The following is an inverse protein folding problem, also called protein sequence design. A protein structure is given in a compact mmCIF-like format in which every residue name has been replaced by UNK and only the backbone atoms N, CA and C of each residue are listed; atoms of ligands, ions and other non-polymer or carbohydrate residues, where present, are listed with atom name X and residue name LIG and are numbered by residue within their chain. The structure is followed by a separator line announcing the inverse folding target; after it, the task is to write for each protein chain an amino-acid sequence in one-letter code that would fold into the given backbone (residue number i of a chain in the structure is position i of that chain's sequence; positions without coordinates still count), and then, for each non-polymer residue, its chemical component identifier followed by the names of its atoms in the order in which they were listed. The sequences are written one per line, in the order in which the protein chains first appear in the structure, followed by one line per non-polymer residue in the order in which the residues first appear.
data_IF_264508302759
#
_entry.id   IF_264508302759
#
_cell.length_a   1.000
_cell.length_b   1.000
_cell.length_c   1.000
_cell.angle_alpha   90.00
_cell.angle_beta   90.00
_cell.angle_gamma   90.00
#
_symmetry.space_group_name_H-M   'P 1'
#
loop_
_entity.id
_entity.type
_entity.pdbx_description
1 polymer ?
#
# COMPACT_ATOMS: atom_id res chain seq x y z
N UNK A 1 -24.27 -1.40 -13.18
CA UNK A 1 -23.09 -0.67 -12.33
C UNK A 1 -22.60 -1.86 -11.46
N UNK A 2 -21.64 -2.75 -11.98
CA UNK A 2 -20.82 -3.77 -11.56
C UNK A 2 -19.66 -3.86 -10.88
N UNK A 3 -19.46 -2.64 -10.71
CA UNK A 3 -18.33 -1.64 -10.41
C UNK A 3 -17.63 -1.37 -9.21
N UNK A 4 -18.76 -1.21 -8.51
CA UNK A 4 -19.18 -0.58 -6.94
C UNK A 4 -18.91 -1.49 -5.78
N UNK A 5 -19.15 -2.50 -5.90
CA UNK A 5 -19.30 -3.50 -5.03
C UNK A 5 -17.69 -3.79 -4.98
N UNK A 6 -16.97 -4.41 -6.32
CA UNK A 6 -15.07 -4.72 -6.01
C UNK A 6 -14.89 -3.62 -5.59
N UNK A 7 -14.62 -2.18 -5.53
CA UNK A 7 -14.33 -1.07 -5.59
C UNK A 7 -14.27 -1.09 -3.63
N UNK A 8 -15.54 -0.70 -3.22
CA UNK A 8 -15.81 -0.84 -1.75
C UNK A 8 -14.64 -1.98 -1.10
N UNK A 9 -14.94 -3.23 -1.54
CA UNK A 9 -14.19 -4.30 -0.99
C UNK A 9 -12.39 -4.12 -0.78
N UNK A 10 -12.49 -4.04 -2.09
CA UNK A 10 -11.05 -2.92 -2.04
C UNK A 10 -10.39 -2.15 -1.17
N UNK A 11 -11.18 -1.29 -0.90
CA UNK A 11 -10.49 0.13 0.08
C UNK A 11 -11.04 -0.39 1.47
N UNK A 12 -11.59 -1.01 1.98
CA UNK A 12 -11.56 -1.70 3.16
C UNK A 12 -10.97 -3.02 3.25
N UNK A 13 -10.35 -3.68 2.32
CA UNK A 13 -9.40 -4.37 2.39
C UNK A 13 -8.00 -3.72 2.42
N UNK A 14 -7.53 -2.43 2.18
CA UNK A 14 -6.81 -1.53 2.18
C UNK A 14 -6.83 -0.84 3.59
N UNK A 15 -7.60 -0.42 4.13
CA UNK A 15 -7.67 -0.24 6.01
C UNK A 15 -7.63 -1.15 6.70
N UNK A 16 -8.10 -2.82 6.51
CA UNK A 16 -7.76 -3.78 7.51
C UNK A 16 -6.53 -3.71 7.46
N UNK A 17 -5.81 -3.97 6.48
CA UNK A 17 -4.11 -4.43 6.10
C UNK A 17 -3.07 -3.32 6.72
N UNK A 18 -3.20 -2.10 6.82
CA UNK A 18 -2.57 -0.37 6.97
C UNK A 18 -2.53 -1.18 7.96
N UNK A 19 -0.97 -0.59 8.18
CA UNK A 19 0.09 -0.59 9.56
C UNK A 19 -0.70 0.64 10.12
N UNK A 20 -1.56 0.41 11.83
CA UNK A 20 -2.29 1.37 12.67
C UNK A 20 -1.02 2.73 13.12
N UNK A 21 -0.19 2.20 13.02
CA UNK A 21 0.82 2.89 13.58
C UNK A 21 1.63 3.92 13.12
N UNK A 22 1.79 3.64 11.57
CA UNK A 22 2.43 4.17 10.77
C UNK A 22 1.60 4.59 9.56
N UNK A 23 0.77 3.85 9.35
CA UNK A 23 -0.09 4.26 8.66
C UNK A 23 0.42 3.39 7.19
N UNK A 24 1.62 3.01 7.10
CA UNK A 24 1.68 1.81 5.79
C UNK A 24 1.00 1.07 5.58
N UNK A 25 1.20 0.45 3.88
CA UNK A 25 0.57 -0.85 3.62
C UNK A 25 1.93 -1.61 3.37
N UNK A 26 2.19 -2.62 4.05
CA UNK A 26 3.32 -3.21 3.66
C UNK A 26 3.53 -3.90 2.29
N UNK A 27 4.62 -3.90 1.82
CA UNK A 27 4.89 -4.08 0.16
C UNK A 27 6.20 -4.58 0.13
N UNK A 28 6.70 -5.80 -0.46
CA UNK A 28 7.87 -6.07 -0.71
C UNK A 28 7.88 -6.67 -2.01
N UNK A 29 9.14 -6.47 -2.79
CA UNK A 29 9.89 -6.80 -3.64
C UNK A 29 10.55 -8.59 -3.65
N UNK A 30 9.65 -8.98 -4.78
CA UNK A 30 10.00 -10.57 -4.82
C UNK A 30 11.07 -10.97 -5.57
N UNK A 31 11.12 -9.81 -6.64
CA UNK A 31 13.16 -9.79 -7.36
C UNK A 31 13.93 -9.27 -6.49
N UNK A 32 14.36 -8.75 -5.79
CA UNK A 32 14.99 -7.70 -5.16
C UNK A 32 15.24 -7.77 -3.57
N UNK A 33 16.01 -8.09 -3.13
CA UNK A 33 15.86 -7.52 -1.33
C UNK A 33 16.45 -6.27 -1.56
N UNK A 34 16.02 -5.23 -0.56
CA UNK A 34 16.75 -3.87 -0.81
C UNK A 34 17.34 -4.31 0.76
N UNK A 35 18.46 -3.26 1.01
CA UNK A 35 18.92 -3.11 2.85
C UNK A 35 18.19 -1.66 2.97
N UNK A 36 17.39 -2.06 4.36
CA UNK A 36 17.14 -1.38 5.13
C UNK A 36 17.41 0.23 5.23
N UNK A 37 17.21 1.27 5.26
CA UNK A 37 17.78 2.28 5.09
C UNK A 37 18.65 2.97 4.00
N UNK A 38 18.43 2.65 3.17
CA UNK A 38 18.90 2.88 1.76
C UNK A 38 17.40 3.66 0.96
N UNK A 39 17.86 4.59 0.28
CA UNK A 39 16.94 5.34 -0.99
C UNK A 39 16.02 4.46 -1.22
N UNK A 40 16.75 3.53 -1.97
CA UNK A 40 16.00 2.33 -2.81
C UNK A 40 15.44 1.27 -2.03
N UNK A 41 16.02 1.04 -0.83
CA UNK A 41 14.77 0.45 -0.05
C UNK A 41 13.53 1.66 0.57
N UNK A 42 13.62 2.62 0.85
CA UNK A 42 12.94 3.94 0.74
C UNK A 42 11.66 4.14 -0.09
N UNK A 43 12.01 4.60 -1.25
CA UNK A 43 11.47 4.37 -2.22
C UNK A 43 10.45 3.05 -2.78
N UNK A 44 10.75 1.77 -2.54
CA UNK A 44 10.22 0.99 -3.28
C UNK A 44 9.10 0.74 -1.91
N UNK A 45 9.33 1.24 -0.28
CA UNK A 45 8.33 1.14 0.67
C UNK A 45 7.43 1.75 0.58
N UNK A 46 7.66 3.04 0.16
CA UNK A 46 6.75 4.08 -0.20
C UNK A 46 5.80 3.93 -1.09
N UNK A 47 6.14 3.37 -2.22
CA UNK A 47 4.93 3.10 -3.16
C UNK A 47 4.06 2.47 -2.96
N UNK A 48 3.48 1.12 -2.18
CA UNK A 48 2.27 1.14 -1.62
C UNK A 48 1.45 1.72 -0.67
N UNK A 49 2.26 2.50 0.25
CA UNK A 49 1.44 3.28 0.96
C UNK A 49 1.31 4.25 0.00
N UNK A 50 1.46 5.03 -0.72
CA UNK A 50 1.15 6.52 -1.61
C UNK A 50 0.32 5.89 -2.64
N UNK A 51 0.29 4.93 -3.37
CA UNK A 51 -0.82 4.13 -3.76
C UNK A 51 -2.62 4.17 -2.90
N UNK A 52 -2.00 3.65 -1.74
CA UNK A 52 -3.51 3.05 -0.85
C UNK A 52 -3.87 4.41 -0.56
N UNK A 53 -2.96 5.49 -0.18
CA UNK A 53 -3.46 7.02 0.28
C UNK A 53 -3.45 7.12 -1.01
N UNK A 54 -3.51 7.54 -2.23
CA UNK A 54 -4.59 7.83 -3.00
C UNK A 54 -5.97 7.35 -3.57
N UNK A 55 -5.79 6.08 -3.44
CA UNK A 55 -7.07 5.17 -3.39
C UNK A 55 -7.77 5.16 -2.39
N UNK A 56 -7.99 5.81 -1.40
CA UNK A 56 -8.63 5.82 -0.46
C UNK A 56 -9.13 7.23 -0.32
N UNK A 57 -8.13 8.59 -0.90
CA UNK A 57 -9.25 9.83 -0.77
C UNK A 57 -9.88 10.01 -2.26
N UNK A 58 -10.19 9.12 -2.93
CA UNK A 58 -11.49 8.64 -3.81
C UNK A 58 -12.83 8.65 -3.27
#
# INVERSE_FOLDING_TARGET
MAGAAPLARARSWLVTHQDKATGSVPARSINKDRQPGTDAYLFMTDEAPGRAALALRS
#
